data_IF_820989565561
#
_entry.id   IF_820989565561
#
_cell.length_a   1.000
_cell.length_b   1.000
_cell.length_c   1.000
_cell.angle_alpha   90.00
_cell.angle_beta   90.00
_cell.angle_gamma   90.00
#
_symmetry.space_group_name_H-M   'P 1'
#
loop_
_entity.id
_entity.type
_entity.pdbx_description
1 polymer ?
#
# COMPACT_ATOMS: atom_id res chain seq x y z
N UNK A 1 -11.93 4.34 25.23
CA UNK A 1 -11.43 3.21 24.17
C UNK A 1 -11.56 2.08 24.75
N UNK A 2 -11.58 1.34 25.76
CA UNK A 2 -12.06 0.21 26.90
C UNK A 2 -12.99 -0.12 26.64
N UNK A 3 -14.33 1.04 27.05
CA UNK A 3 -15.45 1.34 27.07
C UNK A 3 -16.51 1.11 25.53
N UNK A 4 -15.74 0.62 24.66
CA UNK A 4 -15.61 0.63 23.79
C UNK A 4 -15.48 -1.23 23.05
N UNK A 5 -15.15 -1.94 24.08
CA UNK A 5 -14.99 -3.53 24.01
C UNK A 5 -16.21 -4.01 24.82
N UNK A 6 -16.76 -5.27 23.97
CA UNK A 6 -17.28 -6.15 24.57
C UNK A 6 -16.98 -7.02 25.33
N UNK A 7 -15.40 -7.53 25.55
CA UNK A 7 -14.69 -8.20 26.48
C UNK A 7 -13.27 -7.94 26.43
N UNK A 8 -12.63 -7.65 27.98
CA UNK A 8 -11.61 -7.92 27.75
C UNK A 8 -10.87 -8.75 28.51
N UNK A 9 -9.76 -9.61 27.63
CA UNK A 9 -8.76 -10.85 27.70
C UNK A 9 -7.89 -10.68 28.21
N UNK A 10 -7.16 -11.36 29.35
CA UNK A 10 -6.04 -11.02 30.21
C UNK A 10 -5.18 -11.93 29.80
N UNK A 11 -3.59 -11.66 29.48
CA UNK A 11 -2.63 -12.70 29.04
C UNK A 11 -1.80 -12.88 30.47
N UNK A 12 -2.11 -14.28 31.55
CA UNK A 12 -1.32 -14.11 32.51
C UNK A 12 0.19 -14.08 32.50
N UNK A 13 0.90 -13.02 33.38
CA UNK A 13 2.59 -12.63 33.73
C UNK A 13 2.71 -13.55 34.73
N UNK A 14 4.18 -14.13 34.62
CA UNK A 14 4.66 -14.23 35.67
C UNK A 14 5.79 -13.98 36.07
N UNK A 15 6.24 -13.30 37.11
CA UNK A 15 7.32 -12.52 37.36
C UNK A 15 7.31 -11.33 37.65
N UNK A 16 8.43 -10.04 37.65
CA UNK A 16 8.13 -8.98 37.96
C UNK A 16 7.85 -7.55 36.80
N UNK A 17 7.39 -8.60 35.32
CA UNK A 17 7.06 -7.57 34.45
C UNK A 17 5.44 -7.37 34.75
N UNK A 18 4.84 -6.20 34.52
CA UNK A 18 3.69 -5.71 34.54
C UNK A 18 3.05 -5.58 33.25
N UNK A 19 3.85 -5.84 31.77
CA UNK A 19 3.44 -6.06 30.97
C UNK A 19 4.13 -6.40 29.77
N UNK A 20 3.50 -6.80 28.68
CA UNK A 20 4.40 -7.53 27.64
C UNK A 20 4.61 -6.35 26.46
N UNK A 21 5.53 -6.60 25.48
CA UNK A 21 5.88 -5.80 24.46
C UNK A 21 4.09 -6.02 23.24
N UNK A 22 3.85 -4.82 22.70
CA UNK A 22 2.83 -4.96 22.04
C UNK A 22 2.83 -6.09 21.18
N UNK A 23 3.76 -6.52 20.29
CA UNK A 23 4.05 -7.50 19.37
C UNK A 23 3.67 -8.88 19.59
N UNK A 24 4.95 -8.89 21.31
CA UNK A 24 4.55 -10.57 21.96
C UNK A 24 2.93 -10.12 22.23
N UNK A 25 2.22 -9.27 23.52
CA UNK A 25 1.27 -9.90 23.30
C UNK A 25 0.25 -10.24 22.31
N UNK A 26 0.23 -9.33 20.72
CA UNK A 26 -0.68 -9.79 20.29
C UNK A 26 -0.22 -11.17 19.29
N UNK A 27 0.91 -11.55 19.16
CA UNK A 27 1.21 -13.03 18.67
C UNK A 27 0.94 -14.26 19.52
N UNK A 28 0.74 -13.75 20.91
CA UNK A 28 0.35 -14.98 21.90
C UNK A 28 -1.51 -15.02 21.92
N UNK A 29 -1.85 -13.50 21.54
CA UNK A 29 -3.56 -13.69 21.18
C UNK A 29 -3.81 -14.63 20.18
N UNK A 30 -2.85 -14.10 19.01
CA UNK A 30 -3.49 -14.47 17.64
C UNK A 30 -3.07 -15.90 17.49
N UNK A 31 -2.03 -16.26 18.07
CA UNK A 31 -1.92 -17.43 18.06
C UNK A 31 -2.85 -18.47 19.00
N UNK A 32 -3.23 -18.15 19.73
CA UNK A 32 -4.28 -18.67 20.83
C UNK A 32 -5.60 -18.93 19.92
N UNK A 33 -5.79 -17.69 19.22
CA UNK A 33 -7.27 -17.70 18.67
C UNK A 33 -7.27 -18.54 17.12
N UNK A 34 -6.02 -19.01 16.54
CA UNK A 34 -5.46 -19.71 15.36
C UNK A 34 -5.75 -21.53 16.00
N UNK A 35 -5.31 -21.50 17.38
CA UNK A 35 -5.48 -22.79 17.72
C UNK A 35 -7.27 -23.15 18.14
N UNK A 36 -7.95 -22.33 19.33
CA UNK A 36 -9.26 -22.05 18.84
C UNK A 36 -9.82 -22.22 17.44
N UNK A 37 -9.97 -21.56 16.82
CA UNK A 37 -10.38 -21.25 15.77
C UNK A 37 -9.65 -21.89 14.29
N UNK A 38 -8.93 -23.35 14.18
CA UNK A 38 -8.41 -23.43 12.66
C UNK A 38 -8.99 -22.90 11.35
N UNK A 39 -10.68 -23.08 11.43
CA UNK A 39 -11.21 -22.78 9.92
C UNK A 39 -11.28 -20.85 9.95
N UNK A 40 -10.74 -20.45 10.68
CA UNK A 40 -10.69 -19.00 9.89
C UNK A 40 -9.99 -18.88 8.97
N UNK A 41 -8.90 -19.34 8.98
CA UNK A 41 -7.90 -19.13 7.95
C UNK A 41 -8.84 -19.68 6.91
N UNK A 42 -8.69 -18.75 5.72
CA UNK A 42 -8.63 -19.26 3.85
C UNK A 42 -10.17 -19.27 3.74
N UNK A 43 -11.23 -18.35 4.26
CA UNK A 43 -12.66 -17.83 4.12
C UNK A 43 -12.95 -17.19 3.12
N UNK A 44 -11.53 -16.84 2.40
CA UNK A 44 -11.70 -15.71 1.30
C UNK A 44 -11.89 -16.34 -0.34
N UNK A 45 -13.27 -16.26 -1.01
CA UNK A 45 -13.47 -16.87 -1.84
C UNK A 45 -12.52 -16.90 -3.01
N UNK A 46 -12.50 -17.44 -4.42
CA UNK A 46 -11.25 -17.74 -5.60
C UNK A 46 -11.26 -16.13 -6.06
N UNK A 47 -13.24 -15.47 -6.12
CA UNK A 47 -12.87 -14.27 -6.70
C UNK A 47 -12.39 -13.00 -5.76
N UNK A 48 -12.69 -13.31 -4.61
CA UNK A 48 -11.93 -11.99 -3.54
C UNK A 48 -10.05 -12.01 -3.44
N UNK A 49 -9.59 -13.41 -3.64
CA UNK A 49 -8.34 -13.74 -3.94
C UNK A 49 -7.36 -13.23 -5.23
N UNK A 50 -8.78 -13.11 -6.14
CA UNK A 50 -8.22 -12.99 -7.48
C UNK A 50 -8.30 -11.77 -7.39
N UNK A 51 -9.13 -10.47 -7.13
CA UNK A 51 -8.85 -9.41 -6.74
C UNK A 51 -8.05 -8.55 -5.91
N UNK A 52 -7.43 -9.25 -5.15
CA UNK A 52 -6.50 -9.05 -4.08
C UNK A 52 -5.21 -8.91 -4.95
N UNK A 53 -4.53 -10.20 -5.46
CA UNK A 53 -3.63 -10.51 -6.69
C UNK A 53 -3.52 -9.84 -7.57
N UNK A 54 -5.02 -9.27 -8.04
CA UNK A 54 -4.64 -8.06 -9.56
C UNK A 54 -4.09 -6.69 -8.41
N UNK A 55 -4.80 -6.26 -7.13
CA UNK A 55 -4.74 -5.18 -6.59
C UNK A 55 -2.66 -5.18 -6.25
N UNK A 56 -2.48 -6.45 -5.47
CA UNK A 56 -0.93 -5.91 -4.94
C UNK A 56 0.18 -7.02 -5.65
N UNK A 57 -0.16 -7.30 -6.80
CA UNK A 57 1.10 -7.52 -7.60
C UNK A 57 1.06 -6.62 -9.05
N UNK A 58 -0.10 -6.06 -9.61
CA UNK A 58 -0.06 -4.70 -9.81
C UNK A 58 0.71 -3.43 -9.04
N UNK A 59 0.53 -3.16 -7.91
CA UNK A 59 1.42 -2.35 -7.14
C UNK A 59 2.85 -2.74 -7.16
N UNK A 60 3.26 -3.96 -6.90
CA UNK A 60 4.64 -4.49 -6.88
C UNK A 60 5.27 -4.02 -8.27
N UNK A 61 4.40 -4.88 -9.89
CA UNK A 61 4.72 -4.87 -10.90
C UNK A 61 5.57 -3.44 -11.01
N UNK A 62 4.48 -2.59 -10.95
CA UNK A 62 4.77 -1.23 -11.29
C UNK A 62 6.08 -0.96 -10.64
N UNK A 63 6.29 -1.15 -9.17
CA UNK A 63 7.57 -0.71 -8.52
C UNK A 63 8.91 -1.07 -9.32
N UNK A 64 8.60 -2.30 -9.62
CA UNK A 64 9.65 -3.01 -10.54
C UNK A 64 9.88 -2.40 -11.92
N UNK A 65 8.73 -2.32 -13.06
CA UNK A 65 9.13 -2.04 -14.05
C UNK A 65 9.94 -0.98 -14.44
N UNK A 66 9.15 0.22 -13.57
CA UNK A 66 10.21 1.42 -14.06
C UNK A 66 12.00 1.04 -13.94
N UNK A 67 12.82 1.59 -14.94
CA UNK A 67 13.90 2.01 -14.87
C UNK A 67 14.34 2.83 -13.61
N UNK A 68 15.60 2.90 -13.66
CA UNK A 68 15.74 3.86 -13.20
C UNK A 68 15.87 5.31 -13.15
N UNK A 69 15.76 5.48 -14.89
CA UNK A 69 15.76 6.68 -15.72
C UNK A 69 14.27 7.42 -15.51
N UNK A 70 13.32 6.57 -15.63
CA UNK A 70 11.80 6.38 -15.30
C UNK A 70 11.47 7.36 -13.83
N UNK A 71 11.95 6.15 -13.15
CA UNK A 71 11.84 6.34 -11.71
C UNK A 71 12.25 8.25 -11.41
N UNK A 72 13.44 8.26 -11.58
CA UNK A 72 14.15 10.00 -11.84
C UNK A 72 13.41 10.98 -12.27
N UNK A 73 12.57 10.40 -13.55
CA UNK A 73 11.69 11.32 -14.34
C UNK A 73 10.06 11.62 -13.74
N UNK A 74 9.75 10.46 -12.95
CA UNK A 74 8.53 10.61 -12.36
C UNK A 74 8.42 11.93 -10.91
N UNK A 75 9.56 11.53 -10.01
CA UNK A 75 10.40 11.95 -9.22
C UNK A 75 10.14 13.81 -9.49
N UNK A 76 11.52 14.00 -10.48
CA UNK A 76 11.08 15.46 -10.91
C UNK A 76 9.59 15.74 -11.10
N UNK A 77 8.75 15.06 -11.62
CA UNK A 77 7.58 15.81 -11.97
C UNK A 77 6.78 15.78 -11.06
N UNK A 78 6.81 14.72 -9.94
CA UNK A 78 6.30 15.17 -8.82
C UNK A 78 6.80 16.13 -7.58
N UNK A 79 7.92 16.54 -7.61
CA UNK A 79 8.36 17.49 -6.95
C UNK A 79 7.87 18.74 -7.84
N UNK A 80 7.90 19.04 -9.13
CA UNK A 80 7.17 20.35 -9.55
C UNK A 80 5.88 20.55 -9.03
N UNK A 81 4.89 19.12 -9.19
CA UNK A 81 3.42 19.12 -8.89
C UNK A 81 3.58 19.64 -7.56
N UNK A 82 4.05 19.26 -6.58
CA UNK A 82 4.12 19.50 -5.00
C UNK A 82 3.94 21.05 -4.89
N UNK A 83 5.36 21.65 -5.63
CA UNK A 83 5.73 22.80 -5.79
C UNK A 83 4.80 24.09 -5.97
N UNK A 84 3.72 23.37 -6.77
CA UNK A 84 2.47 24.05 -7.82
C UNK A 84 1.43 23.80 -6.27
N UNK A 85 1.07 22.60 -5.93
CA UNK A 85 0.29 22.80 -4.91
C UNK A 85 0.76 23.57 -3.44
N UNK A 86 1.72 23.46 -3.07
CA UNK A 86 2.25 24.76 -1.84
C UNK A 86 2.27 25.79 -2.23
N UNK A 87 1.46 26.72 -3.96
CA UNK A 87 1.14 27.74 -4.20
C UNK A 87 0.04 28.19 -4.24
N UNK A 88 -0.64 27.11 -4.64
CA UNK A 88 -2.09 26.91 -4.56
C UNK A 88 -2.67 27.08 -3.54
N UNK A 89 -2.19 26.74 -2.53
CA UNK A 89 -3.17 27.48 -0.91
C UNK A 89 -3.50 28.99 -0.80
N UNK A 90 -2.44 29.56 -1.81
CA UNK A 90 -2.41 31.32 -1.28
C UNK A 90 -3.58 31.68 -1.74
N UNK A 91 -3.65 33.38 -1.51
CA UNK A 91 -4.71 33.79 -2.24
C UNK A 91 -4.10 34.46 -3.90
N UNK A 92 -5.02 34.28 -4.79
CA UNK A 92 -4.58 34.61 -6.50
C UNK A 92 -3.83 36.06 -6.00
N UNK A 93 -4.68 36.79 -5.57
CA UNK A 93 -4.17 38.36 -5.66
C UNK A 93 -2.81 38.60 -5.13
N UNK A 94 -2.32 37.44 -4.47
CA UNK A 94 -0.72 37.93 -3.62
C UNK A 94 -0.22 37.37 -4.38
N UNK A 95 -0.18 36.31 -5.58
CA UNK A 95 1.03 36.02 -5.97
C UNK A 95 1.33 37.16 -6.99
N UNK A 96 2.55 36.22 -7.23
CA UNK A 96 3.57 37.34 -7.94
C UNK A 96 3.40 36.65 -9.39
N UNK A 97 3.96 37.17 -10.73
CA UNK A 97 3.63 36.65 -12.17
C UNK A 97 4.63 35.21 -12.41
N UNK A 98 5.12 35.40 -11.72
CA UNK A 98 6.49 34.04 -11.59
C UNK A 98 5.84 32.73 -11.04
N UNK A 99 5.08 33.23 -9.59
CA UNK A 99 4.31 31.72 -8.87
C UNK A 99 3.19 31.43 -10.17
N UNK A 100 2.28 32.45 -10.43
CA UNK A 100 1.36 32.07 -11.53
C UNK A 100 1.33 31.36 -12.86
N UNK A 101 2.68 31.36 -13.31
CA UNK A 101 3.13 30.91 -14.46
C UNK A 101 3.59 29.27 -14.01
N UNK A 102 4.24 29.39 -12.40
CA UNK A 102 4.69 28.01 -11.97
C UNK A 102 3.78 27.24 -11.43
N UNK A 103 2.84 27.63 -11.09
CA UNK A 103 1.37 27.15 -10.92
C UNK A 103 0.92 26.25 -12.15
N UNK A 104 0.81 27.07 -13.12
CA UNK A 104 -0.18 26.71 -14.57
C UNK A 104 1.02 25.22 -15.17
N UNK A 105 2.67 26.11 -15.21
CA UNK A 105 3.06 24.80 -15.63
C UNK A 105 2.68 23.39 -14.36
N UNK A 106 2.65 23.40 -13.21
CA UNK A 106 2.11 22.72 -12.38
C UNK A 106 1.62 21.25 -12.79
N UNK A 107 0.42 22.09 -13.28
CA UNK A 107 -1.25 21.79 -13.37
C UNK A 107 -0.98 20.96 -14.83
N UNK A 108 0.05 21.33 -16.05
CA UNK A 108 0.73 20.60 -17.02
C UNK A 108 1.24 19.34 -16.82
N UNK A 109 1.98 19.47 -16.13
CA UNK A 109 3.27 18.33 -14.99
C UNK A 109 2.08 17.78 -14.80
N UNK A 110 1.56 17.87 -14.02
CA UNK A 110 0.29 16.92 -13.44
C UNK A 110 -0.64 16.07 -14.00
N UNK A 111 -1.28 16.72 -15.18
CA UNK A 111 -1.74 15.89 -16.28
C UNK A 111 -0.50 14.81 -17.03
N UNK A 112 0.54 15.13 -16.80
CA UNK A 112 1.69 14.28 -17.87
C UNK A 112 1.65 13.63 -16.54
N UNK A 113 2.22 13.74 -15.14
CA UNK A 113 2.45 12.58 -14.32
C UNK A 113 1.08 11.64 -14.43
N UNK A 114 0.01 12.17 -14.24
CA UNK A 114 -1.32 11.50 -13.98
C UNK A 114 -1.39 10.19 -15.72
N UNK A 115 -1.13 10.47 -16.62
CA UNK A 115 -1.12 10.32 -17.82
C UNK A 115 0.14 8.92 -17.85
N UNK A 116 1.57 9.16 -17.69
CA UNK A 116 2.33 8.33 -17.47
C UNK A 116 1.96 7.39 -16.22
N UNK A 117 1.80 7.72 -15.10
CA UNK A 117 1.47 6.60 -13.60
C UNK A 117 0.48 5.93 -14.60
N UNK A 118 -0.75 5.97 -15.27
CA UNK A 118 -1.80 5.46 -15.71
C UNK A 118 -1.07 4.56 -16.52
N UNK A 119 -0.11 4.45 -17.69
CA UNK A 119 0.65 3.43 -18.16
C UNK A 119 1.13 2.82 -17.96
N UNK A 120 2.13 2.88 -16.85
CA UNK A 120 2.77 2.30 -16.23
C UNK A 120 2.25 1.46 -15.46
N UNK A 121 1.03 1.83 -14.93
CA UNK A 121 -0.32 0.99 -14.06
C UNK A 121 -0.93 -0.31 -15.23
N UNK A 122 -0.84 -0.09 -16.37
CA UNK A 122 -1.39 -0.66 -17.48
C UNK A 122 -0.81 -1.79 -18.23
N UNK A 123 1.04 -1.40 -17.90
CA UNK A 123 2.22 -2.09 -18.68
C UNK A 123 1.86 -3.22 -17.35
N UNK A 124 1.82 -2.79 -15.88
CA UNK A 124 2.18 -3.61 -14.65
C UNK A 124 0.88 -4.86 -14.66
N UNK A 125 0.05 -4.16 -15.17
CA UNK A 125 -1.29 -5.33 -14.91
C UNK A 125 -1.21 -5.87 -16.25
N UNK A 126 -0.65 -5.82 -17.30
CA UNK A 126 -0.38 -6.87 -18.17
C UNK A 126 0.37 -7.85 -18.09
N UNK A 127 1.95 -7.41 -17.27
CA UNK A 127 2.57 -8.58 -16.88
C UNK A 127 2.37 -9.06 -15.57
N UNK A 128 1.45 -9.16 -15.15
CA UNK A 128 1.15 -9.67 -13.90
C UNK A 128 -0.13 -10.92 -14.08
N UNK A 129 -0.98 -10.93 -15.63
CA UNK A 129 -2.10 -11.65 -15.17
C UNK A 129 -1.61 -12.80 -15.74
N UNK A 130 -0.84 -13.75 -16.20
CA UNK A 130 -0.35 -15.02 -16.01
C UNK A 130 -0.13 -15.51 -14.32
N UNK A 131 0.17 -14.26 -13.30
CA UNK A 131 0.19 -15.13 -12.22
C UNK A 131 -0.77 -14.69 -10.98
N UNK A 132 -1.70 -13.83 -11.68
CA UNK A 132 -3.08 -13.75 -11.12
C UNK A 132 -3.75 -14.62 -11.33
N UNK A 133 -4.09 -15.67 -12.63
CA UNK A 133 -4.78 -16.65 -12.81
C UNK A 133 -3.92 -17.72 -12.62
N UNK A 134 -3.01 -18.12 -12.25
CA UNK A 134 -2.34 -19.36 -11.96
C UNK A 134 -1.12 -18.80 -10.89
N UNK A 135 -1.37 -18.53 -9.11
CA UNK A 135 -0.67 -18.32 -8.34
C UNK A 135 0.39 -19.35 -8.05
N UNK A 136 1.72 -18.96 -8.27
CA UNK A 136 2.28 -20.26 -7.79
C UNK A 136 2.11 -20.59 -6.41
N UNK A 137 2.64 -21.82 -5.97
CA UNK A 137 2.52 -22.63 -4.93
C UNK A 137 3.33 -21.41 -3.73
N UNK A 138 3.49 -20.92 -3.22
CA UNK A 138 4.61 -20.23 -2.06
C UNK A 138 4.89 -21.13 -1.21
N UNK A 139 4.39 -22.73 -1.06
CA UNK A 139 4.69 -23.61 -0.52
C UNK A 139 4.21 -25.09 -0.67
N UNK A 140 5.56 -25.58 -1.81
CA UNK A 140 5.80 -26.84 -2.10
C UNK A 140 6.11 -27.25 -0.56
N UNK A 141 4.80 -28.39 -0.22
CA UNK A 141 5.50 -29.07 0.98
C UNK A 141 6.88 -29.74 0.78
N UNK A 142 7.74 -29.22 2.26
CA UNK A 142 8.69 -30.47 2.53
C UNK A 142 8.29 -31.78 1.73
N UNK A 143 8.71 -32.35 0.81
CA UNK A 143 8.39 -33.93 0.55
C UNK A 143 9.06 -34.83 1.59
N UNK A 144 8.60 -35.22 2.68
CA UNK A 144 9.18 -36.00 3.18
C UNK A 144 9.97 -37.96 3.26
#
# INVERSE_FOLDING_TARGET
>A
MLTSCNFTVYLPLRGFADSLNLSVATALILHQLLHLCPNVIGDMSQSERRKLRLQWYSKLAAQRIMTRTEKKKRHKMTCLVRAGEAIAHRDISTLTVEQIAKLENAKIVNRELLEYDAAIALKAKKSILKFVDDPQPFFQPLSD
#
